data_IF_220382137298
#
_entry.id   IF_220382137298
#
_cell.length_a   1.000
_cell.length_b   1.000
_cell.length_c   1.000
_cell.angle_alpha   90.00
_cell.angle_beta   90.00
_cell.angle_gamma   90.00
#
_symmetry.space_group_name_H-M   'P 1'
#
loop_
_entity.id
_entity.type
_entity.pdbx_description
1 polymer ?
#
# COMPACT_ATOMS: atom_id res chain seq x y z
N UNK A 1 -5.42 14.49 -19.78
CA UNK A 1 -4.62 13.44 -19.11
C UNK A 1 -3.63 13.72 -18.84
N UNK A 2 -2.91 13.83 -17.25
CA UNK A 2 -1.65 14.26 -17.04
C UNK A 2 -0.70 13.33 -17.56
N UNK A 3 0.13 13.44 -18.69
CA UNK A 3 0.83 12.34 -18.99
C UNK A 3 2.04 12.03 -17.76
N UNK A 4 1.62 11.13 -16.95
CA UNK A 4 1.80 10.93 -15.60
C UNK A 4 3.64 10.14 -15.92
N UNK A 5 4.41 11.04 -15.68
CA UNK A 5 5.83 10.78 -15.01
C UNK A 5 6.26 9.04 -15.05
N UNK A 6 7.26 8.75 -15.31
CA UNK A 6 8.34 7.81 -14.73
C UNK A 6 7.92 7.44 -13.62
N UNK A 7 7.37 6.00 -13.48
CA UNK A 7 6.50 5.20 -11.76
C UNK A 7 7.72 5.11 -11.50
N UNK A 8 8.08 5.36 -9.59
CA UNK A 8 8.67 4.49 -9.17
C UNK A 8 7.48 3.69 -8.19
N UNK A 9 7.79 2.47 -8.19
CA UNK A 9 6.88 1.26 -8.00
C UNK A 9 7.56 0.71 -7.01
N UNK A 10 7.57 1.25 -5.44
CA UNK A 10 8.36 0.81 -4.51
C UNK A 10 7.04 -0.55 -3.74
N UNK A 11 8.02 -1.79 -4.50
CA UNK A 11 7.29 -3.21 -4.09
C UNK A 11 7.27 -4.04 -2.75
N UNK A 12 6.65 -3.95 -2.13
CA UNK A 12 6.23 -5.02 -1.12
C UNK A 12 6.09 -6.85 -1.86
N UNK A 13 5.05 -7.48 -0.95
CA UNK A 13 4.90 -8.66 -0.84
C UNK A 13 3.36 -8.88 -1.66
N UNK A 14 3.10 -9.69 -2.69
CA UNK A 14 1.32 -10.27 -2.84
C UNK A 14 1.76 -9.25 -4.21
N UNK A 15 0.87 -9.74 -4.79
CA UNK A 15 0.55 -9.75 -6.64
C UNK A 15 0.40 -8.31 -6.80
N UNK A 16 -0.32 -7.58 -5.82
CA UNK A 16 -0.47 -5.91 -6.52
C UNK A 16 0.72 -5.12 -7.02
N UNK A 17 2.11 -5.63 -6.97
CA UNK A 17 2.72 -5.31 -7.44
C UNK A 17 3.37 -5.29 -8.76
N UNK A 18 3.15 -6.73 -8.94
CA UNK A 18 3.00 -7.22 -10.48
C UNK A 18 1.81 -7.15 -11.46
N UNK A 19 0.77 -6.92 -10.39
CA UNK A 19 -0.55 -6.47 -11.85
C UNK A 19 -0.38 -5.20 -12.02
N UNK A 20 0.26 -3.71 -11.30
CA UNK A 20 0.51 -2.67 -11.76
C UNK A 20 1.57 -2.87 -12.72
N UNK A 21 2.87 -3.54 -12.10
CA UNK A 21 3.94 -3.38 -13.20
C UNK A 21 3.32 -3.91 -14.85
N UNK A 22 2.51 -4.90 -14.93
CA UNK A 22 2.06 -5.22 -16.12
C UNK A 22 1.12 -4.38 -16.49
N UNK A 23 0.27 -3.80 -16.03
CA UNK A 23 -0.46 -2.29 -16.49
C UNK A 23 0.78 -1.65 -16.79
N UNK A 24 1.64 -1.19 -16.02
CA UNK A 24 2.71 -0.55 -16.80
C UNK A 24 3.26 -0.35 -18.30
N UNK A 25 3.67 -1.83 -18.34
CA UNK A 25 3.90 -2.21 -19.45
C UNK A 25 3.06 -2.63 -20.76
N UNK A 26 1.87 -2.88 -20.02
CA UNK A 26 0.90 -2.91 -21.37
C UNK A 26 0.16 -1.72 -21.86
N UNK A 27 0.55 -0.19 -21.40
CA UNK A 27 0.24 1.47 -21.91
C UNK A 27 1.26 1.68 -21.79
N UNK A 28 2.93 1.20 -22.06
CA UNK A 28 4.03 1.60 -22.22
C UNK A 28 4.55 2.80 -21.30
N UNK A 29 3.90 2.97 -20.27
CA UNK A 29 4.56 3.78 -19.13
C UNK A 29 5.92 3.40 -18.83
N UNK A 30 6.80 4.36 -18.38
CA UNK A 30 7.95 3.86 -18.32
C UNK A 30 8.02 3.33 -16.28
N UNK A 31 8.54 2.92 -16.31
CA UNK A 31 8.96 2.00 -14.74
C UNK A 31 10.12 1.75 -13.86
N UNK A 32 10.09 2.17 -12.92
CA UNK A 32 11.39 1.19 -12.61
C UNK A 32 11.04 1.23 -11.09
N UNK A 33 11.39 -0.28 -10.51
CA UNK A 33 10.78 -1.37 -9.55
C UNK A 33 11.79 -0.97 -8.21
N UNK A 34 11.39 -0.44 -7.17
CA UNK A 34 12.10 -0.81 -5.85
C UNK A 34 12.06 -2.08 -4.95
N UNK A 35 12.77 -2.90 -5.44
CA UNK A 35 11.85 -4.15 -4.76
C UNK A 35 12.54 -4.65 -3.11
N UNK A 36 11.24 -4.13 -1.96
CA UNK A 36 12.12 -4.45 -0.85
C UNK A 36 12.33 -5.81 -0.42
N UNK A 37 13.80 -5.89 -0.05
CA UNK A 37 14.33 -7.18 0.15
C UNK A 37 13.58 -7.81 1.53
N UNK A 38 13.09 -9.16 1.02
CA UNK A 38 12.43 -9.44 2.46
C UNK A 38 10.68 -9.90 1.87
N UNK A 39 10.25 -8.94 1.26
CA UNK A 39 8.99 -8.68 0.47
C UNK A 39 8.56 -9.13 -0.97
N UNK A 40 9.17 -8.23 -1.65
CA UNK A 40 8.96 -8.02 -2.95
C UNK A 40 9.08 -9.60 -3.98
N UNK A 41 8.73 -9.70 -4.56
CA UNK A 41 8.14 -11.46 -5.33
C UNK A 41 9.43 -11.00 -6.28
N UNK A 42 10.22 -12.40 -6.94
CA UNK A 42 11.04 -12.62 -7.63
C UNK A 42 10.73 -12.18 -9.15
N UNK A 43 9.78 -12.36 -9.64
CA UNK A 43 9.17 -12.40 -10.83
C UNK A 43 9.07 -10.67 -10.67
N UNK A 44 9.07 -9.96 -10.26
CA UNK A 44 10.09 -8.29 -10.28
C UNK A 44 11.04 -7.86 -10.80
N UNK A 45 11.84 -9.12 -11.07
CA UNK A 45 12.77 -9.24 -11.70
C UNK A 45 12.75 -8.66 -13.25
N UNK A 46 11.39 -8.98 -13.56
CA UNK A 46 11.52 -8.58 -15.33
C UNK A 46 11.61 -7.11 -15.99
N UNK A 47 11.11 -6.21 -14.56
CA UNK A 47 11.16 -5.05 -15.04
C UNK A 47 12.68 -4.11 -14.55
N UNK A 48 13.27 -2.71 -15.12
CA UNK A 48 14.31 -2.55 -14.59
C UNK A 48 13.84 -1.94 -13.01
N UNK A 49 14.86 -1.84 -12.24
CA UNK A 49 14.70 -1.65 -10.89
C UNK A 49 15.62 -2.15 -10.05
N UNK A 50 16.21 -1.82 -8.98
CA UNK A 50 17.07 -2.57 -7.96
C UNK A 50 16.18 -2.91 -6.03
N UNK A 51 17.22 -3.66 -5.93
CA UNK A 51 16.37 -4.11 -4.44
C UNK A 51 16.86 -3.15 -3.32
N UNK A 52 16.30 -3.36 -2.19
CA UNK A 52 17.08 -2.29 -1.01
C UNK A 52 15.77 -2.58 0.17
N UNK A 53 16.60 -3.14 1.52
CA UNK A 53 16.12 -2.85 2.51
C UNK A 53 15.07 -1.47 2.48
N UNK A 54 13.90 -2.12 3.50
CA UNK A 54 12.71 -1.10 4.06
C UNK A 54 12.98 0.01 4.54
N UNK A 55 14.50 -0.11 5.60
CA UNK A 55 14.97 1.05 6.02
C UNK A 55 15.94 1.50 5.51
N UNK A 56 16.18 1.20 4.18
CA UNK A 56 17.31 2.08 2.96
C UNK A 56 17.08 2.99 2.66
N UNK A 57 16.30 4.14 3.35
CA UNK A 57 15.36 5.45 2.82
C UNK A 57 16.08 6.06 1.74
N UNK A 58 17.62 6.87 2.18
CA UNK A 58 18.03 7.56 1.30
C UNK A 58 18.75 6.88 0.48
N UNK A 59 18.84 5.52 0.53
CA UNK A 59 19.18 4.72 -0.99
C UNK A 59 18.23 4.74 -1.99
N UNK A 60 16.88 4.55 -1.67
CA UNK A 60 15.59 4.36 -2.47
C UNK A 60 15.50 6.20 -2.65
N UNK A 61 15.56 6.57 -2.67
CA UNK A 61 15.53 7.96 -2.89
C UNK A 61 16.68 8.71 -4.53
N UNK A 62 17.65 8.19 -3.64
CA UNK A 62 18.66 7.98 -4.97
C UNK A 62 18.66 7.54 -6.03
N UNK A 63 18.43 6.29 -5.82
CA UNK A 63 17.67 4.99 -6.88
C UNK A 63 16.59 5.95 -7.95
N UNK A 64 15.33 6.07 -7.38
CA UNK A 64 14.49 7.01 -7.67
C UNK A 64 15.31 8.12 -8.68
N UNK A 65 15.68 9.09 -8.27
CA UNK A 65 16.44 10.46 -8.82
C UNK A 65 17.06 10.25 -9.72
N UNK A 66 17.64 9.29 -9.68
CA UNK A 66 18.82 8.30 -10.37
C UNK A 66 18.11 8.00 -12.28
N UNK A 67 17.14 7.38 -11.52
CA UNK A 67 16.12 6.94 -12.65
C UNK A 67 15.00 7.83 -13.29
N UNK A 68 15.31 9.17 -12.71
CA UNK A 68 14.18 10.17 -13.27
C UNK A 68 12.99 9.82 -13.10
N UNK A 69 12.40 9.31 -11.81
CA UNK A 69 10.89 9.14 -11.50
C UNK A 69 10.03 9.89 -10.61
N UNK A 70 9.21 10.59 -11.60
CA UNK A 70 8.94 12.09 -10.86
C UNK A 70 7.49 11.61 -10.18
N UNK A 71 6.79 10.24 -9.88
CA UNK A 71 5.81 10.09 -9.10
C UNK A 71 5.99 8.42 -8.64
N UNK A 72 5.39 8.02 -7.49
CA UNK A 72 5.97 7.21 -7.17
C UNK A 72 4.95 6.38 -6.43
N UNK A 73 4.41 4.83 -6.46
CA UNK A 73 3.08 4.21 -5.93
C UNK A 73 4.08 3.61 -4.95
N UNK A 74 3.55 3.48 -3.91
CA UNK A 74 3.50 1.77 -2.78
C UNK A 74 2.34 0.77 -3.25
N UNK A 75 2.97 -0.38 -3.54
CA UNK A 75 2.36 -1.51 -3.17
C UNK A 75 2.81 -2.88 -2.74
N UNK A 76 1.45 -3.61 -2.30
CA UNK A 76 1.78 -4.58 -1.97
C UNK A 76 2.24 -4.83 -0.16
N UNK A 77 1.97 -6.05 0.24
CA UNK A 77 2.30 -5.96 1.90
C UNK A 77 3.66 -5.94 2.22
N UNK A 78 3.63 -5.12 3.68
CA UNK A 78 5.00 -5.03 4.10
C UNK A 78 4.77 -4.79 5.90
N UNK A 79 4.99 -6.06 6.67
CA UNK A 79 4.85 -6.09 7.34
C UNK A 79 5.96 -5.04 8.55
N UNK A 80 5.55 -4.91 9.84
CA UNK A 80 5.55 -4.28 10.71
C UNK A 80 7.24 -4.70 10.97
N UNK A 81 8.31 -4.03 10.73
CA UNK A 81 9.75 -4.14 10.87
C UNK A 81 9.86 -4.39 12.54
N UNK A 82 10.49 -5.16 12.86
CA UNK A 82 11.45 -4.87 14.08
C UNK A 82 12.20 -3.69 14.31
N UNK A 83 11.97 -2.26 14.67
CA UNK A 83 12.92 -1.59 14.47
C UNK A 83 14.24 -1.25 14.93
N UNK A 84 14.75 -1.97 15.97
CA UNK A 84 15.89 -2.16 16.66
C UNK A 84 16.29 -3.24 15.58
N UNK A 85 16.18 -3.96 14.44
CA UNK A 85 17.13 -4.85 13.84
C UNK A 85 17.10 -4.07 12.50
N UNK A 86 16.64 -2.72 12.16
CA UNK A 86 17.08 -2.17 11.36
C UNK A 86 18.18 -1.93 10.98
N UNK A 87 18.64 -1.91 9.76
CA UNK A 87 20.49 -1.24 9.74
C UNK A 87 19.60 0.19 8.54
N UNK A 88 19.38 1.13 8.81
CA UNK A 88 19.02 2.46 8.09
C UNK A 88 20.06 3.02 7.83
N UNK A 89 20.05 3.46 6.40
CA UNK A 89 21.38 4.26 5.92
C UNK A 89 21.21 6.17 6.29
N UNK A 90 21.95 6.74 6.78
CA UNK A 90 22.12 8.37 6.95
C UNK A 90 21.20 8.95 6.93
N UNK A 91 20.41 9.14 5.71
CA UNK A 91 19.29 9.95 5.50
C UNK A 91 18.01 8.75 6.29
N UNK A 92 17.69 7.71 6.59
CA UNK A 92 17.17 7.20 7.05
C UNK A 92 16.90 6.82 8.38
N UNK A 93 18.25 7.06 9.17
CA UNK A 93 18.62 7.32 10.37
C UNK A 93 18.15 8.67 11.23
N UNK A 94 17.99 9.74 10.12
CA UNK A 94 17.42 11.27 10.65
C UNK A 94 16.12 11.23 10.34
N UNK A 95 15.47 10.25 9.59
CA UNK A 95 13.89 10.21 9.93
C UNK A 95 13.26 8.62 10.75
N UNK A 96 14.22 7.95 11.36
CA UNK A 96 13.95 6.83 11.99
C UNK A 96 12.93 7.08 13.11
N UNK A 97 13.54 8.12 13.69
CA UNK A 97 12.75 8.86 15.02
C UNK A 97 10.93 9.22 14.70
N UNK A 98 10.94 9.83 13.59
CA UNK A 98 9.76 10.20 13.18
C UNK A 98 8.58 9.07 13.00
N UNK A 99 9.08 8.15 12.39
CA UNK A 99 8.66 6.80 11.85
C UNK A 99 8.02 6.23 12.73
N UNK A 100 9.13 5.97 13.75
CA UNK A 100 8.76 5.60 14.86
C UNK A 100 7.52 5.57 15.57
N UNK A 101 7.62 7.09 16.07
CA UNK A 101 7.00 8.31 16.78
C UNK A 101 5.01 7.50 15.84
N UNK A 102 5.23 7.37 14.58
CA UNK A 102 3.93 7.27 13.72
C UNK A 102 3.61 6.08 14.27
N UNK A 103 4.61 5.33 14.09
CA UNK A 103 4.10 3.96 14.62
C UNK A 103 3.66 3.35 15.70
N UNK A 104 3.31 4.12 16.44
CA UNK A 104 3.11 4.54 18.15
C UNK A 104 1.50 4.63 18.05
N UNK A 105 1.09 5.52 17.05
CA UNK A 105 -0.02 5.94 16.66
C UNK A 105 -0.90 4.86 15.61
N UNK A 106 -0.52 4.25 15.42
CA UNK A 106 -1.03 2.51 14.27
C UNK A 106 -0.58 3.22 13.05
N UNK A 107 -0.57 2.31 12.19
CA UNK A 107 -0.23 1.91 10.68
C UNK A 107 -1.33 2.54 9.78
N UNK A 108 -1.75 3.80 9.64
CA UNK A 108 -2.31 4.70 8.79
C UNK A 108 -1.95 5.39 9.30
N UNK A 109 -1.02 6.04 10.43
CA UNK A 109 -0.33 6.96 10.68
C UNK A 109 1.32 6.64 10.46
N UNK A 110 1.66 5.94 10.09
CA UNK A 110 3.02 5.37 9.54
C UNK A 110 2.94 5.43 8.47
N UNK A 111 2.24 5.01 7.65
CA UNK A 111 1.80 4.71 6.53
C UNK A 111 1.81 6.42 5.80
N UNK A 112 1.40 7.32 6.27
CA UNK A 112 0.95 8.70 5.92
C UNK A 112 2.42 9.07 6.16
N UNK A 113 3.34 9.14 7.45
CA UNK A 113 4.79 9.39 7.44
C UNK A 113 5.44 9.20 6.68
N UNK A 114 5.58 7.95 5.80
CA UNK A 114 6.23 7.45 4.64
C UNK A 114 6.13 7.92 3.78
N UNK A 115 4.90 8.18 3.28
CA UNK A 115 3.87 8.69 2.00
C UNK A 115 4.30 10.45 2.42
N UNK A 116 4.75 11.36 3.17
CA UNK A 116 5.11 13.03 3.35
C UNK A 116 6.66 12.58 3.28
N UNK A 117 7.72 11.38 3.53
CA UNK A 117 8.40 11.92 3.31
C UNK A 117 9.12 12.04 1.73
N UNK A 118 8.32 11.04 0.99
CA UNK A 118 8.81 10.87 -0.32
C UNK A 118 7.83 12.71 -1.44
N UNK A 119 7.02 13.32 -0.63
CA UNK A 119 6.31 14.34 -1.02
C UNK A 119 7.34 16.13 -0.41
N UNK A 120 7.72 15.53 0.13
CA UNK A 120 8.67 16.30 1.03
C UNK A 120 9.59 16.43 -0.40
N UNK A 121 10.40 15.41 -0.73
CA UNK A 121 11.41 14.77 -1.51
C UNK A 121 10.96 15.83 -2.88
N UNK A 122 9.65 15.78 -3.26
CA UNK A 122 9.32 15.97 -4.39
C UNK A 122 8.76 15.45 -5.70
N UNK A 123 8.15 14.17 -4.77
CA UNK A 123 7.52 13.04 -6.19
C UNK A 123 6.27 13.36 -5.64
N UNK A 124 5.22 13.39 -6.77
CA UNK A 124 3.90 13.03 -6.38
C UNK A 124 3.30 11.48 -6.22
N UNK A 125 2.47 11.46 -5.04
CA UNK A 125 2.28 10.31 -4.51
C UNK A 125 0.89 9.38 -5.69
N UNK A 126 1.30 8.31 -6.23
CA UNK A 126 -0.22 7.68 -7.14
C UNK A 126 -0.39 6.35 -6.11
N UNK A 127 -1.99 6.39 -6.09
CA UNK A 127 -2.44 5.00 -5.45
C UNK A 127 -2.55 3.88 -6.91
N UNK A 128 -2.22 2.79 -6.20
CA UNK A 128 -2.63 1.90 -6.83
C UNK A 128 -3.71 1.80 -7.79
N UNK A 129 -4.78 2.22 -6.98
CA UNK A 129 -5.87 2.47 -7.72
C UNK A 129 -6.08 3.16 -9.04
N UNK A 130 -5.78 4.60 -9.14
CA UNK A 130 -5.49 5.14 -10.36
C UNK A 130 -4.57 4.32 -11.21
N UNK A 131 -3.56 3.92 -10.93
CA UNK A 131 -2.61 3.26 -11.99
C UNK A 131 -3.73 1.56 -12.56
N UNK A 132 -4.16 1.13 -11.85
CA UNK A 132 -4.96 0.08 -12.52
C UNK A 132 -6.27 0.48 -13.25
N UNK A 133 -6.65 1.85 -13.13
CA UNK A 133 -7.73 2.52 -14.11
C UNK A 133 -9.05 2.29 -13.42
N UNK A 134 -9.00 2.80 -12.02
CA UNK A 134 -9.65 2.40 -11.36
C UNK A 134 -10.62 1.37 -11.04
N UNK A 135 -10.26 0.14 -11.08
CA UNK A 135 -10.61 -1.58 -10.60
C UNK A 135 -11.06 -1.62 -9.27
N UNK A 136 -12.14 -0.50 -8.97
CA UNK A 136 -12.77 -0.30 -7.82
C UNK A 136 -14.61 -1.19 -7.76
N UNK A 137 -14.85 -1.87 -7.03
CA UNK A 137 -16.09 -2.47 -6.73
C UNK A 137 -16.80 -1.29 -7.54
N UNK A 138 -17.99 -2.19 -8.34
CA UNK A 138 -18.68 -1.21 -8.91
C UNK A 138 -19.75 -1.03 -7.98
N UNK A 139 -21.19 -0.25 -8.00
CA UNK A 139 -21.98 -0.39 -7.44
C UNK A 139 -22.91 -1.57 -7.82
N UNK A 140 -23.63 -2.51 -7.30
CA UNK A 140 -24.04 -3.57 -6.89
C UNK A 140 -23.60 -5.17 -6.54
N UNK A 141 -23.72 -5.99 -7.18
CA UNK A 141 -23.42 -7.37 -6.93
C UNK A 141 -22.51 -7.76 -8.46
N UNK A 142 -21.04 -7.95 -7.83
CA UNK A 142 -19.99 -8.23 -8.92
C UNK A 142 -20.63 -9.54 -9.49
N UNK A 143 -21.55 -10.51 -9.15
CA UNK A 143 -21.76 -11.72 -9.89
C UNK A 143 -23.27 -11.53 -9.96
N UNK A 144 -24.36 -12.79 -10.11
CA UNK A 144 -25.63 -12.93 -10.52
C UNK A 144 -25.92 -12.98 -9.38
N UNK A 145 -25.44 -13.08 -7.83
CA UNK A 145 -25.83 -13.53 -6.82
C UNK A 145 -26.37 -12.25 -6.16
N UNK A 146 -27.81 -11.86 -5.68
CA UNK A 146 -28.15 -10.92 -4.85
C UNK A 146 -28.24 -10.46 -3.40
N UNK A 147 -27.98 -10.12 -2.67
CA UNK A 147 -28.30 -9.73 -1.25
C UNK A 147 -29.63 -10.09 -0.89
N UNK A 148 -30.33 -11.12 0.73
CA UNK A 148 -31.58 -11.12 0.69
C UNK A 148 -32.13 -9.86 1.42
N UNK A 149 -32.69 -9.50 1.69
CA UNK A 149 -33.40 -8.04 2.29
C UNK A 149 -32.78 -8.12 4.28
N UNK A 150 -32.85 -9.54 4.62
CA UNK A 150 -32.42 -10.08 5.89
C UNK A 150 -30.59 -9.54 5.44
N UNK A 151 -29.88 -10.35 4.89
CA UNK A 151 -28.64 -9.93 4.28
C UNK A 151 -28.03 -8.62 4.21
N UNK A 152 -29.27 -7.65 3.60
CA UNK A 152 -28.41 -6.15 3.48
C UNK A 152 -28.59 -5.84 5.29
N UNK A 153 -29.29 -6.16 6.07
CA UNK A 153 -29.46 -5.46 6.97
C UNK A 153 -27.95 -5.78 7.48
N UNK A 154 -27.82 -6.82 7.19
CA UNK A 154 -26.02 -7.53 7.93
C UNK A 154 -24.95 -7.54 7.31
N UNK A 155 -25.27 -6.63 5.94
CA UNK A 155 -24.01 -5.89 5.14
C UNK A 155 -24.03 -4.32 5.73
N UNK A 156 -25.26 -3.93 5.80
CA UNK A 156 -25.40 -2.19 6.73
C UNK A 156 -24.60 -2.42 7.77
N UNK A 157 -24.77 -3.15 8.60
CA UNK A 157 -24.31 -3.31 10.14
C UNK A 157 -22.67 -3.67 10.24
N UNK A 158 -21.96 -4.42 9.11
CA UNK A 158 -20.70 -4.61 9.41
C UNK A 158 -19.89 -3.94 8.47
N UNK A 159 -20.38 -2.73 7.53
CA UNK A 159 -20.12 -2.10 6.90
C UNK A 159 -19.79 -0.45 7.86
N UNK A 160 -20.73 -0.54 9.00
CA UNK A 160 -20.95 0.39 10.13
C UNK A 160 -19.92 -0.22 11.05
N UNK A 161 -19.82 -1.18 11.55
CA UNK A 161 -18.92 -1.60 12.31
C UNK A 161 -17.16 -1.50 11.99
N UNK A 162 -16.91 -2.00 10.63
CA UNK A 162 -15.52 -1.79 9.57
C UNK A 162 -15.12 -0.55 10.01
N UNK A 163 -16.19 0.98 9.26
CA UNK A 163 -15.72 1.94 9.24
C UNK A 163 -15.34 2.40 10.45
N UNK A 164 -16.03 1.95 11.63
CA UNK A 164 -15.85 2.48 12.89
C UNK A 164 -14.11 1.80 13.52
N UNK A 165 -14.24 0.39 13.14
CA UNK A 165 -12.82 -0.20 13.53
C UNK A 165 -11.53 0.66 12.72
N UNK A 166 -11.99 0.76 11.58
CA UNK A 166 -11.10 1.85 10.08
C UNK A 166 -10.61 3.24 11.35
N UNK A 167 -11.40 3.75 11.82
CA UNK A 167 -11.69 5.24 12.19
C UNK A 167 -10.75 5.61 13.22
N UNK A 168 -10.35 4.23 14.12
CA UNK A 168 -9.84 4.01 15.47
C UNK A 168 -8.25 3.32 15.08
N UNK A 169 -8.09 3.17 13.67
CA UNK A 169 -6.78 2.22 13.69
C UNK A 169 -6.84 1.12 14.26
N UNK A 170 -7.81 0.10 14.23
CA UNK A 170 -7.87 -1.06 15.08
C UNK A 170 -7.29 -2.35 13.32
N UNK A 171 -8.75 -2.01 12.46
CA UNK A 171 -8.78 -2.86 11.66
C UNK A 171 -9.85 -2.50 10.23
N UNK A 172 -9.96 -3.17 9.05
CA UNK A 172 -11.05 -3.05 8.43
C UNK A 172 -11.85 -3.97 7.67
N UNK A 173 -11.96 -4.81 8.72
CA UNK A 173 -12.91 -6.11 8.38
C UNK A 173 -14.07 -5.95 9.55
N UNK A 174 -14.95 -6.29 8.84
CA UNK A 174 -16.00 -7.31 10.00
C UNK A 174 -16.72 -8.01 9.85
N UNK A 175 -17.50 -8.88 10.68
CA UNK A 175 -18.32 -10.35 10.15
C UNK A 175 -19.88 -10.19 10.98
N UNK A 176 -20.97 -9.90 10.14
CA UNK A 176 -22.12 -10.06 10.69
C UNK A 176 -22.82 -11.07 10.50
N UNK A 177 -23.70 -11.89 11.40
CA UNK A 177 -25.05 -12.59 11.42
C UNK A 177 -26.04 -12.49 12.08
N UNK A 178 -26.88 -12.35 11.32
CA UNK A 178 -28.07 -12.28 12.01
C UNK A 178 -28.22 -10.88 12.83
N UNK A 179 -27.64 -9.78 12.24
CA UNK A 179 -27.37 -8.53 13.29
C UNK A 179 -26.32 -8.91 14.41
N UNK A 180 -25.73 -10.01 14.15
CA UNK A 180 -24.72 -10.13 15.31
C UNK A 180 -23.19 -9.78 15.24
N UNK A 181 -22.45 -9.41 15.51
CA UNK A 181 -21.06 -8.74 15.26
C UNK A 181 -20.01 -10.19 16.09
N UNK A 182 -19.48 -10.76 15.11
CA UNK A 182 -18.92 -12.04 15.47
C UNK A 182 -17.48 -11.61 15.29
N UNK A 183 -17.19 -11.03 14.60
CA UNK A 183 -15.41 -11.04 14.08
C UNK A 183 -15.23 -9.62 14.04
N UNK A 184 -14.56 -8.69 14.60
CA UNK A 184 -13.64 -7.33 13.58
C UNK A 184 -12.18 -7.61 13.56
N UNK A 185 -12.34 -7.20 12.37
CA UNK A 185 -10.63 -7.44 12.13
C UNK A 185 -9.61 -6.93 12.97
N UNK A 186 -8.27 -7.37 13.57
CA UNK A 186 -7.47 -6.76 14.05
C UNK A 186 -5.75 -7.10 13.27
N UNK A 187 -5.10 -6.91 14.32
CA UNK A 187 -3.68 -7.39 13.44
C UNK A 187 -3.47 -8.99 13.10
N UNK A 188 -4.68 -9.53 13.30
CA UNK A 188 -4.62 -11.45 12.47
C UNK A 188 -4.78 -11.67 11.09
N UNK A 189 -5.13 -10.01 10.53
CA UNK A 189 -5.47 -9.69 9.34
C UNK A 189 -6.84 -10.67 8.98
N UNK A 190 -7.31 -10.64 7.53
CA UNK A 190 -8.90 -10.99 7.19
C UNK A 190 -8.49 -12.17 6.95
#
# INVERSE_FOLDING_TARGET
MKTSGKLGLIAGGGDLPLTIGARCEAEGRELFVVRLAGFADPHMARWPGAAFGMAEIGHILKALKAAKCETVCFAGNVNRPDFKKLRPDLKGATLLPGIVAAATKGDDALLRKILSIFEDEGYDIEGADDILGGETLGAGALGRIKPTPAQMADLKKALHVAEKAGDLDIGQGAVVVDGLVLAVEAQEGT
#
